data_IF_757075247469
#
_entry.id   IF_757075247469
#
_cell.length_a   1.000
_cell.length_b   1.000
_cell.length_c   1.000
_cell.angle_alpha   90.00
_cell.angle_beta   90.00
_cell.angle_gamma   90.00
#
_symmetry.space_group_name_H-M   'P 1'
#
loop_
_entity.id
_entity.type
_entity.pdbx_description
1 polymer ?
#
# COMPACT_ATOMS: atom_id res chain seq x y z
N UNK A 1 2.51 0.92 10.29
CA UNK A 1 1.42 0.43 11.28
C UNK A 1 1.86 -1.27 11.22
N UNK A 2 1.83 -2.32 12.24
CA UNK A 2 2.50 -3.68 12.44
C UNK A 2 1.36 -4.64 13.52
N UNK A 3 1.35 -5.65 13.18
CA UNK A 3 0.50 -6.48 14.19
C UNK A 3 0.93 -7.73 13.37
N UNK A 4 0.46 -8.95 14.49
CA UNK A 4 0.53 -10.91 13.88
C UNK A 4 -0.76 -10.41 13.33
N UNK A 5 -0.68 -11.75 11.90
CA UNK A 5 -1.98 -12.00 11.13
C UNK A 5 -1.33 -12.84 10.55
N UNK A 6 -2.70 -14.28 10.91
CA UNK A 6 -2.15 -15.57 10.16
C UNK A 6 -0.60 -16.80 10.63
N UNK A 7 -0.14 -15.85 12.12
CA UNK A 7 0.83 -15.97 12.44
C UNK A 7 2.23 -15.71 11.34
N UNK A 8 2.46 -14.61 10.94
CA UNK A 8 3.00 -13.78 9.95
C UNK A 8 3.29 -12.29 10.75
N UNK A 9 3.70 -12.01 10.87
CA UNK A 9 4.24 -10.67 11.28
C UNK A 9 4.27 -9.89 10.05
N UNK A 10 2.69 -8.61 10.12
CA UNK A 10 2.41 -7.74 9.26
C UNK A 10 2.74 -6.19 9.24
N UNK A 11 3.75 -5.55 8.08
CA UNK A 11 4.02 -4.18 8.62
C UNK A 11 3.45 -3.35 7.29
N UNK A 12 2.72 -2.80 7.45
CA UNK A 12 1.94 -1.94 6.63
C UNK A 12 2.81 -0.60 6.19
N UNK A 13 3.21 -0.03 5.32
CA UNK A 13 4.04 1.43 4.94
C UNK A 13 2.89 1.82 4.46
N UNK A 14 2.77 3.39 4.31
CA UNK A 14 1.88 4.33 3.61
C UNK A 14 2.37 5.31 3.56
N UNK A 15 1.84 6.12 2.15
CA UNK A 15 2.52 6.90 1.68
C UNK A 15 1.40 7.96 1.26
N UNK A 16 1.30 9.73 1.99
CA UNK A 16 -0.07 10.22 1.43
C UNK A 16 0.93 11.21 -0.05
N UNK A 17 -0.03 11.25 -1.09
CA UNK A 17 0.27 12.54 -1.98
C UNK A 17 -0.78 13.39 -2.41
N UNK A 18 -0.35 14.61 -2.16
CA UNK A 18 -1.43 15.18 -2.75
C UNK A 18 -2.82 15.57 -3.42
N UNK A 19 -2.17 14.59 -4.61
CA UNK A 19 -3.18 14.24 -5.93
C UNK A 19 -2.47 13.01 -6.45
N UNK A 20 -3.43 12.33 -7.16
CA UNK A 20 -3.23 10.48 -7.82
C UNK A 20 -4.00 10.93 -8.85
N UNK A 21 -3.96 9.69 -10.35
CA UNK A 21 -4.20 9.37 -10.94
C UNK A 21 -5.03 7.89 -10.60
N UNK A 22 -6.01 8.31 -11.13
CA UNK A 22 -7.27 7.06 -10.41
C UNK A 22 -8.86 7.76 -11.79
N UNK A 23 -8.97 6.60 -12.83
CA UNK A 23 -9.87 6.96 -13.85
C UNK A 23 -10.48 5.65 -13.60
N UNK A 24 -11.56 5.65 -13.09
CA UNK A 24 -12.26 4.85 -12.72
C UNK A 24 -13.42 3.78 -14.15
N UNK A 25 -13.59 4.98 -15.05
CA UNK A 25 -13.84 5.05 -16.12
C UNK A 25 -13.83 5.51 -17.77
N UNK A 26 -13.63 4.83 -18.49
CA UNK A 26 -12.85 5.13 -19.78
C UNK A 26 -13.62 6.46 -19.98
N UNK A 27 -14.50 6.79 -20.18
CA UNK A 27 -15.10 8.47 -20.64
C UNK A 27 -15.57 9.18 -19.61
N UNK A 28 -14.13 9.52 -18.69
CA UNK A 28 -14.27 10.10 -17.33
C UNK A 28 -13.45 11.14 -17.85
N UNK A 29 -14.06 12.56 -17.86
CA UNK A 29 -13.71 13.81 -17.73
C UNK A 29 -12.38 13.80 -16.49
N UNK A 30 -12.78 13.34 -15.87
CA UNK A 30 -11.76 13.56 -14.55
C UNK A 30 -10.58 12.19 -14.27
N UNK A 31 -9.29 12.55 -14.51
CA UNK A 31 -8.09 11.73 -15.04
C UNK A 31 -7.59 11.45 -13.53
N UNK A 32 -8.00 12.10 -12.29
CA UNK A 32 -7.31 11.43 -10.81
C UNK A 32 -8.31 12.44 -9.84
N UNK A 33 -7.69 12.50 -8.96
CA UNK A 33 -8.81 12.85 -8.06
C UNK A 33 -7.32 13.52 -6.90
N UNK A 34 -7.98 14.83 -5.79
CA UNK A 34 -7.29 15.03 -4.48
C UNK A 34 -6.92 14.22 -4.21
N UNK A 35 -6.33 13.88 -2.80
CA UNK A 35 -5.62 12.62 -1.52
C UNK A 35 -5.54 11.47 -2.54
N UNK A 36 -4.30 11.05 -1.79
CA UNK A 36 -4.30 9.99 -2.75
C UNK A 36 -2.91 8.97 -1.62
N UNK A 37 -3.54 8.19 -1.12
CA UNK A 37 -2.81 6.58 -0.10
C UNK A 37 -2.14 5.48 -1.18
N UNK A 38 -1.07 5.45 -1.28
CA UNK A 38 -0.62 4.23 -1.67
C UNK A 38 0.04 3.93 -0.02
N UNK A 39 -0.43 2.44 0.10
CA UNK A 39 0.42 1.14 0.62
C UNK A 39 0.83 0.41 0.27
N UNK A 40 1.66 -0.50 1.23
CA UNK A 40 2.46 -1.87 0.90
C UNK A 40 2.46 -2.50 2.27
N UNK A 41 2.37 -4.09 2.14
CA UNK A 41 2.09 -4.33 3.46
C UNK A 41 3.43 -5.20 2.98
N UNK A 42 5.08 -5.61 4.01
CA UNK A 42 5.73 -6.00 3.85
C UNK A 42 5.77 -7.84 5.17
N UNK A 43 5.88 -8.38 4.58
CA UNK A 43 5.63 -9.76 5.65
C UNK A 43 7.00 -10.26 5.90
N UNK A 44 6.99 -10.13 7.30
CA UNK A 44 8.10 -11.06 7.88
C UNK A 44 8.01 -12.43 8.61
N UNK A 45 8.60 -13.19 8.96
CA UNK A 45 8.74 -14.21 10.01
C UNK A 45 8.27 -13.88 11.21
N UNK A 46 9.13 -13.35 12.04
CA UNK A 46 8.98 -12.57 13.47
C UNK A 46 9.60 -11.65 13.83
N UNK A 47 9.19 -10.62 14.32
CA UNK A 47 9.71 -9.42 14.27
C UNK A 47 10.93 -9.60 15.59
N UNK A 48 10.65 -10.58 16.35
CA UNK A 48 11.12 -11.09 17.51
C UNK A 48 13.09 -11.53 17.22
N UNK A 49 13.25 -11.83 16.24
CA UNK A 49 14.60 -12.10 15.59
C UNK A 49 15.68 -11.27 15.28
N UNK A 50 16.84 -11.49 15.58
CA UNK A 50 17.59 -10.17 15.54
C UNK A 50 17.78 -10.18 13.96
N UNK A 51 17.74 -11.61 12.62
CA UNK A 51 17.78 -11.50 11.56
C UNK A 51 16.19 -11.62 10.82
N UNK A 52 15.43 -10.96 11.30
CA UNK A 52 13.75 -11.47 10.57
C UNK A 52 14.03 -11.55 9.15
N UNK A 53 12.94 -12.16 8.31
CA UNK A 53 13.29 -12.61 7.09
C UNK A 53 11.81 -11.87 6.53
N UNK A 54 11.99 -11.27 5.22
CA UNK A 54 10.81 -10.82 4.44
C UNK A 54 10.73 -12.34 3.71
N UNK A 55 9.27 -12.36 3.68
CA UNK A 55 8.89 -14.03 3.43
C UNK A 55 7.61 -13.51 2.42
N UNK A 56 6.85 -12.04 2.72
CA UNK A 56 6.62 -11.99 0.96
C UNK A 56 5.97 -10.35 1.40
N UNK A 57 5.15 -9.61 0.16
CA UNK A 57 5.20 -8.22 0.38
C UNK A 57 3.88 -8.63 -0.64
N UNK A 58 2.96 -7.44 -0.39
CA UNK A 58 1.62 -7.31 -0.63
C UNK A 58 0.84 -5.61 -0.92
N UNK A 59 0.51 -5.38 -2.10
CA UNK A 59 -0.36 -4.29 -2.41
C UNK A 59 -1.56 -4.03 -3.45
N UNK A 60 -2.03 -2.94 -3.26
CA UNK A 60 -3.26 -2.66 -4.34
C UNK A 60 -2.74 -3.23 -5.93
N UNK A 61 -3.65 -4.26 -6.14
CA UNK A 61 -3.47 -4.34 -7.70
C UNK A 61 -3.75 -3.07 -8.26
N UNK A 62 -2.79 -2.56 -10.04
CA UNK A 62 -3.34 -1.57 -11.06
C UNK A 62 -3.91 -1.95 -11.91
N UNK A 63 -4.65 -3.35 -11.69
CA UNK A 63 -4.90 -3.86 -12.79
C UNK A 63 -6.97 -4.10 -12.34
N UNK A 64 -7.26 -3.37 -13.64
CA UNK A 64 -8.82 -2.60 -13.29
C UNK A 64 -9.96 -3.84 -13.70
N UNK A 65 -9.49 -4.91 -14.73
CA UNK A 65 -10.25 -5.95 -14.72
C UNK A 65 -10.10 -6.90 -13.75
N UNK A 66 -9.42 -7.56 -12.87
CA UNK A 66 -9.02 -8.70 -11.76
C UNK A 66 -9.46 -8.41 -10.93
N UNK A 67 -9.01 -6.56 -10.29
CA UNK A 67 -8.92 -6.67 -9.16
C UNK A 67 -8.07 -7.15 -8.11
N UNK A 68 -7.48 -7.68 -8.41
CA UNK A 68 -6.69 -8.67 -7.75
C UNK A 68 -5.55 -7.73 -7.01
N UNK A 69 -5.08 -8.44 -5.63
CA UNK A 69 -4.06 -7.58 -5.39
C UNK A 69 -2.42 -7.81 -5.82
N UNK A 70 -1.75 -7.08 -5.93
CA UNK A 70 0.24 -7.58 -6.06
C UNK A 70 0.31 -8.55 -5.21
N UNK A 71 1.08 -9.38 -4.94
CA UNK A 71 1.80 -9.76 -4.18
C UNK A 71 2.84 -10.91 -4.58
N UNK A 72 4.29 -10.81 -3.75
CA UNK A 72 5.24 -11.73 -4.17
C UNK A 72 5.56 -12.56 -2.67
N UNK A 73 4.95 -13.58 -2.63
CA UNK A 73 5.57 -14.68 -1.48
C UNK A 73 6.33 -15.83 -2.19
N UNK A 74 7.70 -16.28 -1.75
CA UNK A 74 8.69 -15.07 -1.34
C UNK A 74 8.43 -14.05 -2.57
N UNK A 75 9.38 -12.75 -1.73
CA UNK A 75 9.56 -11.64 -2.63
C UNK A 75 11.00 -12.18 -3.67
N UNK A 76 11.17 -11.55 -4.61
CA UNK A 76 12.33 -11.87 -5.88
C UNK A 76 13.04 -11.26 -5.42
N UNK A 77 14.33 -11.73 -5.11
CA UNK A 77 15.42 -10.80 -4.60
C UNK A 77 15.97 -9.90 -5.38
N UNK A 78 15.68 -9.80 -6.95
CA UNK A 78 15.62 -8.40 -7.55
C UNK A 78 14.99 -7.56 -6.95
N UNK A 79 13.61 -7.54 -6.26
CA UNK A 79 13.06 -6.29 -5.75
C UNK A 79 13.58 -6.19 -4.02
N UNK A 80 14.82 -6.63 -3.88
CA UNK A 80 15.03 -6.64 -2.54
C UNK A 80 16.56 -5.92 -2.41
N UNK A 81 16.52 -4.72 -1.52
CA UNK A 81 17.97 -4.67 -1.25
C UNK A 81 18.17 -4.66 0.20
N UNK A 82 19.22 -5.10 0.40
CA UNK A 82 19.34 -5.99 1.97
C UNK A 82 18.01 -6.20 2.39
N UNK A 83 17.11 -5.62 4.06
CA UNK A 83 15.80 -5.51 4.47
C UNK A 83 14.80 -4.89 3.65
N UNK A 84 15.18 -4.25 2.75
CA UNK A 84 14.23 -3.33 2.26
C UNK A 84 13.51 -3.59 0.92
N UNK A 85 11.93 -3.29 0.40
CA UNK A 85 11.36 -3.94 -0.37
C UNK A 85 11.67 -2.51 -1.17
N UNK A 86 12.16 -2.71 -2.50
CA UNK A 86 11.91 -1.77 -3.51
C UNK A 86 10.72 -1.50 -4.81
N UNK A 87 10.48 -0.52 -4.24
CA UNK A 87 8.68 0.05 -5.15
C UNK A 87 8.99 1.49 -5.60
N UNK A 88 8.34 1.32 -6.98
CA UNK A 88 7.97 2.69 -7.02
C UNK A 88 6.47 3.15 -7.74
N UNK A 89 5.79 4.39 -7.29
CA UNK A 89 4.72 4.43 -7.88
C UNK A 89 4.82 4.27 -9.21
N UNK A 90 4.01 3.32 -10.00
CA UNK A 90 3.43 3.38 -11.07
C UNK A 90 1.66 3.73 -11.68
N UNK A 91 1.85 3.83 -12.72
CA UNK A 91 0.33 4.19 -12.96
C UNK A 91 -0.07 3.55 -14.50
N UNK A 92 -0.72 2.71 -14.53
CA UNK A 92 -0.83 1.78 -15.38
C UNK A 92 -2.29 2.29 -16.50
N UNK A 93 -2.61 2.78 -17.62
CA UNK A 93 -3.55 3.09 -18.31
C UNK A 93 -3.98 1.90 -18.89
N UNK A 94 -5.02 1.05 -18.67
CA UNK A 94 -5.72 0.41 -19.33
C UNK A 94 -6.40 0.72 -20.98
N UNK A 95 -6.46 -0.30 -21.77
CA UNK A 95 -7.10 -0.34 -23.39
C UNK A 95 -8.83 0.41 -23.01
N UNK A 96 -9.03 0.41 -22.40
CA UNK A 96 -10.76 0.49 -22.21
C UNK A 96 -10.91 2.05 -21.82
N UNK A 97 -9.60 2.68 -22.06
CA UNK A 97 -9.49 4.16 -21.17
C UNK A 97 -10.17 4.27 -19.60
N UNK A 98 -9.88 3.23 -18.65
CA UNK A 98 -9.49 3.35 -17.43
C UNK A 98 -8.14 3.40 -16.98
N UNK A 99 -8.03 3.77 -15.73
CA UNK A 99 -6.29 3.53 -15.20
C UNK A 99 -5.92 3.74 -13.87
N UNK A 100 -4.97 3.19 -13.02
CA UNK A 100 -4.89 3.37 -11.44
C UNK A 100 -3.22 3.43 -11.40
N UNK A 101 -3.36 4.54 -9.94
CA UNK A 101 -1.88 4.70 -9.72
C UNK A 101 -2.43 3.59 -8.51
N UNK A 102 -0.47 3.20 -8.01
CA UNK A 102 -0.42 2.62 -6.98
C UNK A 102 1.09 2.00 -7.12
N UNK A 103 0.98 1.42 -5.83
CA UNK A 103 2.64 0.57 -6.27
C UNK A 103 3.03 -0.40 -6.68
N UNK A 104 3.94 -0.68 -7.02
CA UNK A 104 4.60 -1.62 -7.80
C UNK A 104 6.19 -2.28 -7.12
N UNK A 105 6.81 -3.35 -7.19
CA UNK A 105 7.97 -4.12 -7.12
C UNK A 105 8.93 -3.83 -8.10
N UNK A 106 10.47 -3.59 -7.57
CA UNK A 106 11.12 -3.20 -8.79
C UNK A 106 12.49 -2.93 -8.50
N UNK A 107 13.37 -3.17 -9.48
CA UNK A 107 14.64 -3.55 -9.31
C UNK A 107 15.27 -2.12 -9.54
N UNK A 108 15.09 -1.48 -9.92
CA UNK A 108 15.57 0.40 -9.61
C UNK A 108 15.71 1.03 -7.76
N UNK A 109 16.66 1.37 -7.72
CA UNK A 109 16.65 1.36 -6.32
C UNK A 109 16.10 3.05 -5.80
N UNK A 110 14.83 2.88 -5.13
CA UNK A 110 14.49 4.24 -4.51
C UNK A 110 14.93 5.39 -3.37
N UNK A 111 14.35 6.00 -2.83
CA UNK A 111 14.58 6.54 -1.77
C UNK A 111 14.15 5.93 -0.27
N UNK A 112 14.64 6.53 0.94
CA UNK A 112 13.61 5.89 1.97
C UNK A 112 13.30 7.95 2.59
N UNK A 113 11.85 7.48 3.20
CA UNK A 113 11.02 8.70 4.09
C UNK A 113 11.45 8.88 5.42
N UNK A 114 11.03 9.60 6.29
CA UNK A 114 11.37 9.71 8.01
C UNK A 114 10.22 9.45 8.07
N UNK A 115 9.92 8.22 8.31
CA UNK A 115 9.08 7.36 9.07
C UNK A 115 8.22 7.80 10.36
N UNK A 116 7.14 7.76 10.38
CA UNK A 116 6.27 8.00 11.58
C UNK A 116 5.25 6.74 12.10
N UNK A 117 5.55 6.00 12.95
CA UNK A 117 5.04 4.96 13.50
C UNK A 117 3.64 5.09 13.90
N UNK A 118 2.31 4.53 13.95
CA UNK A 118 1.23 4.70 14.10
C UNK A 118 0.36 4.96 15.52
N UNK A 119 1.54 4.21 16.18
CA UNK A 119 1.59 4.81 17.88
C UNK A 119 2.51 5.70 18.46
N UNK A 120 3.44 5.92 17.34
CA UNK A 120 4.09 7.34 17.34
C UNK A 120 3.77 8.51 17.51
N UNK A 121 2.71 8.53 16.84
CA UNK A 121 1.28 10.03 16.34
C UNK A 121 0.74 10.51 17.64
N UNK A 122 0.23 12.02 17.98
CA UNK A 122 -0.50 12.03 18.55
C UNK A 122 -1.37 11.64 18.28
N UNK A 123 -2.70 11.75 19.75
CA UNK A 123 -3.94 11.36 19.70
C UNK A 123 -4.52 12.07 18.50
N UNK A 124 -4.59 13.34 18.24
CA UNK A 124 -5.25 14.22 17.38
C UNK A 124 -4.89 14.21 16.14
N UNK A 125 -3.61 13.41 16.12
CA UNK A 125 -3.93 12.75 14.44
C UNK A 125 -4.19 11.58 14.23
N UNK A 126 -4.18 10.47 14.93
CA UNK A 126 -5.10 9.25 15.05
C UNK A 126 -6.30 9.53 14.56
N UNK A 127 -6.54 10.79 15.85
CA UNK A 127 -8.14 10.80 15.62
C UNK A 127 -8.42 11.26 14.31
N UNK A 128 -7.72 12.34 13.57
CA UNK A 128 -7.96 13.09 12.70
C UNK A 128 -7.93 12.08 11.10
N UNK A 129 -6.68 10.77 11.17
CA UNK A 129 -6.62 10.07 10.37
C UNK A 129 -7.53 8.85 10.70
N UNK A 130 -8.59 8.94 11.26
CA UNK A 130 -9.25 7.72 11.36
C UNK A 130 -10.90 8.23 11.21
N UNK A 131 -11.21 9.24 11.22
CA UNK A 131 -12.77 10.31 10.66
C UNK A 131 -12.28 11.22 9.70
N UNK A 132 -11.49 11.50 9.25
CA UNK A 132 -11.34 12.83 8.25
C UNK A 132 -11.24 11.86 6.56
N UNK A 133 -12.89 12.10 6.16
CA UNK A 133 -13.17 11.65 5.16
C UNK A 133 -12.57 12.65 3.72
N UNK A 134 -11.53 12.19 3.25
CA UNK A 134 -10.32 12.23 2.37
C UNK A 134 -11.30 12.16 0.67
N UNK A 135 -11.69 11.39 0.52
CA UNK A 135 -12.97 12.12 -0.80
C UNK A 135 -13.90 10.81 -0.42
N UNK A 136 -15.23 10.96 -1.73
CA UNK A 136 -15.96 9.94 -1.77
C UNK A 136 -16.23 8.99 -2.45
N UNK A 137 -15.38 9.00 -3.42
CA UNK A 137 -15.73 8.30 -5.18
C UNK A 137 -14.52 7.57 -5.39
N UNK A 138 -13.66 7.58 -4.68
CA UNK A 138 -12.61 6.38 -5.12
C UNK A 138 -11.49 6.15 -4.55
N UNK A 139 -11.34 4.31 -4.63
CA UNK A 139 -10.66 3.17 -3.56
C UNK A 139 -9.03 3.79 -3.04
N UNK A 140 -8.50 4.93 -3.70
CA UNK A 140 -7.12 5.02 -3.13
C UNK A 140 -6.83 6.48 -2.16
N UNK A 141 -8.49 7.09 -1.82
CA UNK A 141 -8.58 7.75 -0.96
C UNK A 141 -9.04 7.77 0.30
N UNK A 142 -8.94 6.31 0.62
CA UNK A 142 -8.91 6.04 2.03
C UNK A 142 -7.42 6.15 2.76
N UNK A 143 -7.41 6.25 4.16
CA UNK A 143 -6.52 6.78 4.71
C UNK A 143 -6.10 4.87 5.28
N UNK A 144 -5.17 3.89 5.12
CA UNK A 144 -5.15 2.43 4.96
C UNK A 144 -4.90 2.01 6.45
N UNK A 145 -4.48 3.21 7.27
CA UNK A 145 -4.06 2.22 8.48
C UNK A 145 -4.69 2.81 9.77
N UNK A 146 -6.40 3.02 9.50
CA UNK A 146 -7.52 3.02 10.72
C UNK A 146 -7.66 2.01 10.84
N UNK A 147 -8.38 1.67 12.47
CA UNK A 147 -8.40 0.41 12.91
C UNK A 147 -9.79 -0.62 11.95
N UNK A 148 -10.50 0.50 11.56
CA UNK A 148 -11.34 0.00 10.36
C UNK A 148 -11.32 -1.26 9.14
N UNK A 149 -10.19 -0.58 8.60
CA UNK A 149 -9.40 -0.88 7.10
C UNK A 149 -7.84 -1.35 7.59
N UNK A 150 -7.18 -1.02 7.98
CA UNK A 150 -6.34 -1.82 8.44
C UNK A 150 -5.99 -3.16 8.22
N UNK A 151 -7.33 -3.95 8.98
CA UNK A 151 -7.26 -5.31 9.74
C UNK A 151 -7.94 -6.18 8.19
N UNK A 152 -9.05 -5.23 7.61
CA UNK A 152 -9.10 -5.99 6.28
C UNK A 152 -8.57 -5.31 5.09
N UNK A 153 -7.40 -4.93 5.38
CA UNK A 153 -6.60 -4.82 3.90
C UNK A 153 -5.41 -5.83 4.21
N UNK A 154 -5.18 -6.18 5.54
CA UNK A 154 -4.29 -7.34 5.38
C UNK A 154 -4.64 -9.08 5.18
N UNK A 155 -5.98 -9.13 5.54
CA UNK A 155 -6.83 -10.19 4.81
C UNK A 155 -6.93 -10.09 3.57
N UNK A 156 -7.00 -9.22 2.77
CA UNK A 156 -7.46 -8.93 1.31
C UNK A 156 -6.04 -9.21 0.70
N UNK A 157 -4.97 -8.64 1.23
CA UNK A 157 -3.58 -8.59 0.30
C UNK A 157 -2.89 -9.56 0.81
N UNK A 158 -3.35 -10.73 1.74
CA UNK A 158 -2.88 -11.76 2.01
C UNK A 158 -1.90 -12.81 1.16
N UNK A 159 -0.76 -12.80 1.34
CA UNK A 159 -0.15 -13.38 -0.47
C UNK A 159 0.25 -14.54 -0.25
N UNK A 160 0.00 -15.51 0.93
CA UNK A 160 0.07 -16.95 1.32
C UNK A 160 -0.80 -17.88 0.77
#
# INVERSE_FOLDING_TARGET
>A
RSTWHRDVWAIMYAWYLPKGYEKPRGNSANNGHRHFWGYATVWIDNPAMENAKIVGVSMPGLNYESYEYEREAPVDPKHLDGSSVKLKFHAVPSEFGRGKQGLWPVEDAGEFQDLICWNQLTEAARQTLSTYHFSFTNDMSTFPLKDDVFPRLLNATWPF
#
